data_IF_939146849916
#
_entry.id   IF_939146849916
#
_cell.length_a   1.000
_cell.length_b   1.000
_cell.length_c   1.000
_cell.angle_alpha   90.00
_cell.angle_beta   90.00
_cell.angle_gamma   90.00
#
_symmetry.space_group_name_H-M   'P 1'
#
loop_
_entity.id
_entity.type
_entity.pdbx_description
1 polymer ?
#
# COMPACT_ATOMS: atom_id res chain seq x y z
N UNK A 1 -24.69 9.75 -15.63
CA UNK A 1 -22.95 9.74 -15.67
C UNK A 1 -22.46 8.55 -16.35
N UNK A 2 -21.46 8.38 -16.60
CA UNK A 2 -20.96 7.06 -16.57
C UNK A 2 -20.20 6.46 -15.66
N UNK A 3 -20.44 5.44 -14.81
CA UNK A 3 -19.64 5.05 -13.99
C UNK A 3 -18.00 4.75 -14.27
N UNK A 4 -17.00 5.19 -13.54
CA UNK A 4 -16.15 5.34 -13.33
C UNK A 4 -15.25 3.94 -13.38
N UNK A 5 -15.07 2.79 -14.07
CA UNK A 5 -14.01 1.52 -13.68
C UNK A 5 -12.70 1.84 -13.42
N UNK A 6 -12.67 1.07 -12.29
CA UNK A 6 -11.02 1.27 -11.71
C UNK A 6 -10.33 0.00 -12.38
N UNK A 7 -9.16 0.40 -12.47
CA UNK A 7 -8.16 -0.48 -12.50
C UNK A 7 -7.33 -0.74 -11.02
N UNK A 8 -7.48 -2.18 -10.68
CA UNK A 8 -6.30 -2.65 -9.74
C UNK A 8 -5.10 -3.12 -10.06
N UNK A 9 -4.05 -2.91 -9.65
CA UNK A 9 -2.80 -3.69 -9.94
C UNK A 9 -2.77 -3.85 -8.60
N UNK A 10 -2.70 -5.61 -8.79
CA UNK A 10 -2.86 -6.39 -6.90
C UNK A 10 -1.90 -7.84 -7.78
N UNK A 11 -2.28 -8.37 -6.31
CA UNK A 11 -1.65 -9.70 -6.39
C UNK A 11 -0.18 -10.12 -5.37
N UNK A 12 0.31 -9.05 -4.73
CA UNK A 12 1.25 -7.70 -4.38
C UNK A 12 1.84 -7.51 -2.77
N UNK A 13 0.73 -8.55 -1.43
CA UNK A 13 0.53 -9.56 -2.02
C UNK A 13 -0.94 -9.91 -2.18
N UNK A 14 -1.87 -11.36 -2.88
CA UNK A 14 -3.11 -11.60 -3.16
C UNK A 14 -4.19 -11.22 -1.93
N UNK A 15 -3.78 -12.13 -0.61
CA UNK A 15 -4.66 -11.34 0.49
C UNK A 15 -4.91 -9.88 0.58
N UNK A 16 -4.36 -9.08 0.29
CA UNK A 16 -4.27 -7.60 0.13
C UNK A 16 -5.08 -7.14 -0.49
N UNK A 17 -5.10 -7.72 -1.77
CA UNK A 17 -6.02 -7.62 -3.23
C UNK A 17 -7.71 -7.90 -2.89
N UNK A 18 -8.00 -8.90 -1.87
CA UNK A 18 -8.74 -9.56 -1.46
C UNK A 18 -9.45 -8.47 -0.62
N UNK A 19 -8.72 -8.62 0.72
CA UNK A 19 -9.21 -7.52 1.38
C UNK A 19 -9.43 -5.90 1.01
N UNK A 20 -8.71 -5.43 -0.37
CA UNK A 20 -8.92 -4.34 -0.55
C UNK A 20 -10.52 -4.32 -1.60
N UNK A 21 -10.49 -5.57 -2.28
CA UNK A 21 -12.04 -5.45 -3.05
C UNK A 21 -13.19 -5.43 -2.07
N UNK A 22 -12.69 -6.32 -0.76
CA UNK A 22 -14.02 -6.40 0.42
C UNK A 22 -13.76 -5.13 0.96
N UNK A 23 -13.04 -4.24 1.27
CA UNK A 23 -13.15 -2.67 2.10
C UNK A 23 -13.82 -1.71 0.83
N UNK A 24 -13.41 -2.05 -0.46
CA UNK A 24 -14.60 -0.88 -1.59
C UNK A 24 -15.97 -1.35 -1.39
N UNK A 25 -16.49 -2.53 -1.37
CA UNK A 25 -17.99 -3.15 -1.50
C UNK A 25 -18.34 -2.66 -0.26
N UNK A 26 -17.87 -3.35 0.84
CA UNK A 26 -18.45 -2.34 2.51
C UNK A 26 -18.20 -0.75 2.28
N UNK A 27 -17.48 -0.26 1.84
CA UNK A 27 -17.61 1.28 2.36
C UNK A 27 -17.85 2.24 1.17
N UNK A 28 -18.95 1.47 0.12
CA UNK A 28 -19.53 1.83 -1.08
C UNK A 28 -21.38 1.87 -0.69
N UNK A 29 -21.70 3.36 -0.43
CA UNK A 29 -22.86 3.58 0.26
C UNK A 29 -23.44 3.48 -1.23
N UNK A 30 -24.10 2.06 -1.23
CA UNK A 30 -24.82 1.27 -2.55
C UNK A 30 -26.10 0.22 -2.03
N UNK A 31 -27.36 0.52 -2.70
CA UNK A 31 -28.44 -0.16 -2.26
C UNK A 31 -28.65 -1.25 -3.34
N UNK A 32 -28.45 -1.27 -4.22
CA UNK A 32 -28.47 -2.45 -5.53
C UNK A 32 -27.24 -2.85 -5.86
N UNK A 33 -26.89 -3.62 -6.52
CA UNK A 33 -25.70 -4.16 -7.10
C UNK A 33 -24.94 -3.59 -8.13
N UNK A 34 -25.68 -2.50 -8.77
CA UNK A 34 -25.55 -1.72 -10.08
C UNK A 34 -25.08 -0.35 -9.02
N UNK A 35 -24.83 -0.03 -8.03
CA UNK A 35 -24.43 1.01 -7.67
C UNK A 35 -23.09 1.30 -6.91
N UNK A 36 -22.46 -0.43 -7.14
CA UNK A 36 -21.02 -0.56 -6.52
C UNK A 36 -20.55 0.09 -8.08
N UNK A 37 -19.04 -0.07 -7.38
CA UNK A 37 -17.95 0.48 -7.94
C UNK A 37 -17.56 -0.66 -9.26
N UNK A 38 -17.40 -0.36 -10.52
CA UNK A 38 -16.62 -1.25 -11.48
C UNK A 38 -15.18 -1.36 -11.13
N UNK A 39 -14.87 -2.99 -10.90
CA UNK A 39 -13.60 -2.84 -10.84
C UNK A 39 -12.78 -4.42 -11.70
N UNK A 40 -11.63 -3.87 -12.05
CA UNK A 40 -10.59 -4.60 -13.62
C UNK A 40 -9.46 -4.81 -11.82
N UNK A 41 -9.46 -6.15 -11.58
CA UNK A 41 -8.04 -6.55 -10.39
C UNK A 41 -7.39 -7.52 -11.08
N UNK A 42 -6.14 -7.01 -11.29
CA UNK A 42 -5.40 -8.16 -11.91
C UNK A 42 -4.74 -8.83 -10.62
N UNK A 43 -4.50 -10.22 -11.10
CA UNK A 43 -3.45 -10.67 -9.80
C UNK A 43 -2.48 -11.32 -10.10
N UNK A 44 -1.35 -10.66 -10.23
CA UNK A 44 0.08 -11.13 -10.45
C UNK A 44 1.08 -11.38 -9.17
N UNK A 45 0.52 -12.43 -8.40
CA UNK A 45 1.22 -12.96 -7.59
C UNK A 45 2.64 -13.14 -7.76
N UNK A 46 3.50 -13.67 -8.99
CA UNK A 46 4.53 -13.69 -9.43
C UNK A 46 5.61 -12.30 -9.39
N UNK A 47 4.56 -11.59 -9.33
CA UNK A 47 5.62 -10.25 -9.31
C UNK A 47 6.83 -10.54 -8.29
N UNK A 48 8.11 -10.50 -8.80
CA UNK A 48 9.28 -9.89 -8.06
C UNK A 48 8.76 -9.19 -6.61
N UNK A 49 9.52 -10.05 -5.66
CA UNK A 49 9.64 -9.39 -4.20
C UNK A 49 10.42 -7.85 -4.09
N UNK A 50 9.23 -6.86 -4.30
CA UNK A 50 9.63 -5.19 -4.09
C UNK A 50 11.08 -5.22 -2.99
N UNK A 51 10.91 -5.22 -1.68
CA UNK A 51 11.73 -5.23 -0.50
C UNK A 51 12.95 -5.76 -1.22
N UNK A 52 13.06 -7.32 -1.35
CA UNK A 52 14.24 -7.85 -1.71
C UNK A 52 14.75 -7.05 -3.19
N UNK A 53 14.03 -6.09 -3.97
CA UNK A 53 14.63 -5.82 -4.86
C UNK A 53 15.52 -4.19 -3.92
N UNK A 54 14.49 -3.60 -3.33
CA UNK A 54 15.19 -2.23 -2.93
C UNK A 54 16.14 -2.37 -2.25
N UNK A 55 16.28 -3.26 -1.64
CA UNK A 55 17.91 -3.54 -0.30
C UNK A 55 18.80 -4.04 -0.97
N UNK A 56 18.62 -4.69 -2.22
CA UNK A 56 19.71 -5.35 -2.93
C UNK A 56 19.74 -6.81 -2.87
N UNK A 57 18.52 -7.26 -2.41
CA UNK A 57 18.93 -8.88 -2.10
C UNK A 57 18.26 -9.98 -3.72
N UNK A 58 18.09 -9.05 -4.20
CA UNK A 58 17.40 -9.46 -5.75
C UNK A 58 17.78 -8.53 -7.01
N UNK A 59 18.15 -9.09 -7.78
CA UNK A 59 18.13 -8.27 -9.47
C UNK A 59 16.64 -8.40 -9.94
N UNK A 60 16.19 -9.05 -9.77
CA UNK A 60 14.37 -9.23 -10.16
C UNK A 60 13.93 -7.95 -10.20
N UNK A 61 13.87 -6.45 -10.89
CA UNK A 61 13.18 -5.70 -11.23
C UNK A 61 11.52 -5.68 -11.39
N UNK A 62 10.48 -5.44 -10.01
CA UNK A 62 9.49 -5.49 -10.50
C UNK A 62 8.87 -4.47 -11.27
N UNK A 63 9.34 -3.45 -11.38
CA UNK A 63 8.76 -2.55 -12.36
C UNK A 63 8.23 -2.74 -13.45
N UNK A 64 8.69 -3.98 -14.17
CA UNK A 64 8.25 -4.22 -15.71
C UNK A 64 7.29 -4.90 -15.92
N UNK A 65 6.95 -5.83 -14.89
CA UNK A 65 5.80 -6.85 -14.75
C UNK A 65 4.16 -5.76 -14.55
N UNK A 66 4.89 -4.95 -13.31
CA UNK A 66 3.67 -3.92 -13.00
C UNK A 66 3.47 -2.80 -14.05
N UNK A 67 4.45 -2.26 -14.70
CA UNK A 67 4.42 -1.26 -16.21
C UNK A 67 3.49 -2.56 -17.30
N UNK A 68 3.61 -3.18 -17.56
CA UNK A 68 2.75 -4.32 -18.33
C UNK A 68 1.65 -4.65 -17.76
N UNK A 69 1.29 -4.71 -16.76
CA UNK A 69 0.39 -5.26 -15.99
C UNK A 69 -0.84 -3.55 -16.15
N UNK A 70 -0.36 -2.61 -15.92
CA UNK A 70 -0.99 -1.08 -15.78
C UNK A 70 -1.49 -0.42 -17.32
N UNK A 71 -0.81 -1.11 -18.28
CA UNK A 71 -0.83 -0.72 -19.88
C UNK A 71 -2.01 -2.05 -20.09
N UNK A 72 -2.02 -3.29 -19.53
CA UNK A 72 -2.83 -3.84 -19.63
C UNK A 72 -4.22 -3.03 -19.29
N UNK A 73 -4.57 -2.73 -18.14
CA UNK A 73 -5.96 -2.17 -17.24
C UNK A 73 -6.29 -0.76 -18.29
N UNK A 74 -4.80 -0.07 -18.90
CA UNK A 74 -5.74 1.09 -19.69
C UNK A 74 -6.19 0.35 -21.11
N UNK A 75 -5.46 -0.70 -21.77
CA UNK A 75 -5.92 -0.98 -22.68
C UNK A 75 -7.46 -1.45 -22.19
N UNK A 76 -7.69 -2.31 -21.47
CA UNK A 76 -9.46 -2.64 -21.20
C UNK A 76 -10.10 -1.17 -20.89
N UNK A 77 -9.84 0.19 -20.61
CA UNK A 77 -10.60 0.99 -20.87
C UNK A 77 -10.79 1.69 -19.39
N UNK A 78 -10.17 1.09 -18.31
CA UNK A 78 -10.28 1.43 -17.23
C UNK A 78 -9.91 3.65 -16.85
N UNK A 79 -10.49 4.05 -16.27
CA UNK A 79 -10.48 5.16 -16.12
C UNK A 79 -9.60 6.01 -15.12
N UNK A 80 -9.10 4.77 -14.39
CA UNK A 80 -7.87 5.22 -13.40
C UNK A 80 -7.21 4.37 -12.40
N UNK A 81 -6.13 4.07 -11.88
CA UNK A 81 -5.32 2.73 -11.37
C UNK A 81 -5.46 3.13 -10.47
N UNK A 82 -5.57 1.79 -8.99
CA UNK A 82 -4.90 2.20 -7.66
C UNK A 82 -3.77 0.68 -7.87
N UNK A 83 -2.91 0.97 -6.79
CA UNK A 83 -1.99 -0.50 -6.59
C UNK A 83 -1.95 -0.92 -4.98
N UNK A 84 -2.37 -1.96 -4.56
CA UNK A 84 -2.37 -3.06 -3.33
C UNK A 84 -1.09 -2.85 -2.56
N UNK A 85 -0.42 -2.18 -2.78
CA UNK A 85 1.35 -2.41 -2.02
C UNK A 85 1.52 -1.39 -1.70
N UNK A 86 1.82 -1.03 -0.19
CA UNK A 86 3.27 0.17 -0.09
C UNK A 86 4.26 0.04 -0.74
N UNK A 87 4.78 -0.70 -0.79
CA UNK A 87 6.28 -1.10 -0.86
C UNK A 87 6.39 -0.89 -2.58
N UNK A 88 5.66 -1.52 -3.57
CA UNK A 88 5.73 -1.12 -4.67
C UNK A 88 5.23 0.17 -5.37
N UNK A 89 5.23 1.45 -4.23
CA UNK A 89 4.87 2.82 -4.71
C UNK A 89 5.73 3.30 -4.83
N UNK A 90 7.54 2.73 -4.46
CA UNK A 90 8.52 2.91 -4.71
C UNK A 90 9.05 3.25 -6.24
N UNK A 91 7.95 2.40 -7.12
CA UNK A 91 8.08 2.33 -8.57
C UNK A 91 6.90 2.87 -8.96
N UNK A 92 6.04 3.90 -8.53
CA UNK A 92 5.14 4.75 -8.98
C UNK A 92 5.17 5.92 -9.51
N UNK A 93 6.58 6.58 -9.98
CA UNK A 93 6.59 7.01 -10.99
C UNK A 93 7.02 6.79 -12.18
N UNK A 94 7.46 5.14 -12.23
CA UNK A 94 8.05 4.86 -13.76
C UNK A 94 6.88 4.24 -13.99
N UNK A 95 5.64 3.16 -13.05
CA UNK A 95 4.38 3.20 -13.52
C UNK A 95 3.74 4.29 -14.29
N UNK A 96 3.27 5.26 -13.39
CA UNK A 96 2.32 6.27 -13.78
C UNK A 96 2.85 7.01 -14.87
N UNK A 97 4.26 7.29 -15.51
CA UNK A 97 4.58 7.93 -16.18
C UNK A 97 4.62 6.76 -17.69
N UNK A 98 4.07 5.41 -17.77
CA UNK A 98 3.94 4.45 -18.96
C UNK A 98 2.52 4.60 -19.42
N UNK A 99 1.85 5.41 -18.62
CA UNK A 99 0.50 5.07 -18.99
C UNK A 99 -0.21 6.29 -19.39
N UNK A 100 -1.07 7.02 -19.71
CA UNK A 100 -1.70 7.91 -20.48
C UNK A 100 -3.16 8.39 -19.45
N UNK A 101 -3.55 7.52 -18.13
CA UNK A 101 -4.97 7.30 -17.22
C UNK A 101 -4.22 7.51 -16.05
N UNK A 102 -4.49 8.81 -15.02
CA UNK A 102 -4.40 8.57 -13.39
C UNK A 102 -4.20 7.59 -12.85
N UNK A 103 -3.27 7.44 -11.74
CA UNK A 103 -2.52 6.26 -11.25
C UNK A 103 -2.97 6.98 -9.73
N UNK A 104 -3.29 6.31 -8.22
CA UNK A 104 -3.83 7.24 -7.32
C UNK A 104 -2.01 6.48 -6.61
N UNK A 105 -1.79 7.64 -5.83
CA UNK A 105 -0.61 7.06 -4.85
C UNK A 105 -1.16 6.96 -3.29
N UNK A 106 -1.39 5.88 -2.94
CA UNK A 106 -2.00 5.32 -1.74
C UNK A 106 -1.05 6.27 -0.56
N UNK A 107 -0.02 6.02 -0.64
CA UNK A 107 0.70 6.63 0.62
C UNK A 107 0.61 8.46 0.86
N UNK A 108 0.48 8.63 -0.71
CA UNK A 108 -0.11 10.16 -0.72
C UNK A 108 -1.49 10.54 0.05
N UNK A 109 -2.22 9.78 -0.87
CA UNK A 109 -3.45 9.67 0.21
C UNK A 109 -3.84 9.71 1.26
N UNK A 110 -3.28 8.48 1.95
CA UNK A 110 -3.02 8.56 3.49
C UNK A 110 -2.79 9.63 4.17
N UNK A 111 -1.84 10.42 3.88
CA UNK A 111 -1.06 10.94 4.28
C UNK A 111 -2.19 12.49 4.21
N UNK A 112 -2.73 12.80 3.23
CA UNK A 112 -3.96 13.57 2.85
C UNK A 112 -4.77 13.35 4.04
N UNK A 113 -5.49 12.10 4.20
CA UNK A 113 -6.47 12.04 5.22
C UNK A 113 -5.64 12.00 6.26
N UNK A 114 -4.58 11.46 7.03
CA UNK A 114 -4.14 11.94 7.91
C UNK A 114 -3.99 13.75 8.78
N UNK A 115 -3.81 14.50 7.88
CA UNK A 115 -3.90 15.96 7.96
C UNK A 115 -5.11 16.32 8.09
N UNK A 116 -5.77 15.91 7.15
CA UNK A 116 -7.63 16.25 7.08
C UNK A 116 -8.36 16.12 8.13
N UNK A 117 -7.83 14.93 8.80
CA UNK A 117 -8.57 14.10 10.15
C UNK A 117 -7.23 14.58 11.45
N UNK A 118 -6.68 15.64 11.20
CA UNK A 118 -5.81 16.35 12.45
C UNK A 118 -4.94 15.65 12.89
N UNK A 119 -4.28 14.37 12.69
CA UNK A 119 -3.52 13.27 12.51
C UNK A 119 -2.24 14.78 12.48
N UNK A 120 -0.79 14.55 14.28
CA UNK A 120 0.18 15.62 14.07
C UNK A 120 1.36 14.11 14.31
N UNK A 121 1.67 13.14 14.61
CA UNK A 121 2.46 12.42 14.82
C UNK A 121 2.19 10.79 14.38
N UNK A 122 2.46 10.60 13.15
CA UNK A 122 2.17 8.92 12.36
C UNK A 122 3.56 8.29 13.28
N UNK A 123 2.85 6.61 13.59
CA UNK A 123 3.98 5.90 13.76
C UNK A 123 3.64 5.20 12.49
N UNK A 124 5.47 4.45 11.87
CA UNK A 124 5.50 4.10 10.71
C UNK A 124 5.26 2.39 11.17
N UNK A 125 4.32 1.79 10.82
CA UNK A 125 4.39 0.24 10.44
C UNK A 125 4.68 -0.44 8.99
N UNK A 126 5.88 -0.22 8.51
CA UNK A 126 5.97 -0.50 7.33
C UNK A 126 7.15 -1.95 6.72
N UNK A 127 7.30 -2.65 5.90
CA UNK A 127 8.74 -3.37 5.46
C UNK A 127 9.69 -2.18 5.44
N UNK A 128 10.70 -3.27 5.97
CA UNK A 128 12.29 -2.43 5.34
C UNK A 128 12.64 -1.83 3.66
N UNK A 129 12.07 -2.20 2.88
CA UNK A 129 12.24 -1.42 1.56
C UNK A 129 11.37 0.00 1.80
N UNK A 130 10.20 -0.35 2.25
CA UNK A 130 9.46 0.93 2.54
C UNK A 130 10.25 2.08 3.56
N UNK A 131 10.71 1.68 4.79
CA UNK A 131 11.40 2.73 5.40
C UNK A 131 12.75 3.07 4.93
N UNK A 132 13.49 2.07 4.22
CA UNK A 132 14.71 2.61 3.61
C UNK A 132 14.49 3.61 2.45
N UNK A 133 13.23 3.48 1.67
CA UNK A 133 13.06 4.37 0.28
C UNK A 133 12.35 5.48 1.10
N UNK A 134 12.04 5.73 2.20
CA UNK A 134 11.20 6.95 2.46
C UNK A 134 9.89 7.61 2.49
N UNK A 135 9.77 6.55 2.07
CA UNK A 135 7.73 6.60 1.43
C UNK A 135 7.36 7.30 2.08
N UNK A 136 7.07 6.87 3.01
CA UNK A 136 5.83 7.65 3.75
C UNK A 136 6.64 8.57 4.66
N UNK A 137 7.86 8.94 5.15
CA UNK A 137 8.84 10.06 5.54
C UNK A 137 8.65 10.61 5.09
N UNK A 138 8.71 11.43 3.56
CA UNK A 138 8.73 12.27 2.17
C UNK A 138 7.72 12.94 2.32
N UNK A 139 6.20 12.11 2.52
CA UNK A 139 5.02 12.57 2.84
C UNK A 139 4.68 12.79 3.68
N UNK A 140 5.08 12.89 4.49
CA UNK A 140 5.10 13.04 6.07
C UNK A 140 5.72 14.33 6.35
N UNK A 141 6.96 14.07 5.74
CA UNK A 141 7.67 16.01 5.45
C UNK A 141 6.37 17.08 4.60
N UNK A 142 6.29 16.43 3.27
CA UNK A 142 5.41 17.53 2.36
C UNK A 142 4.74 18.18 3.13
N UNK A 143 3.72 17.24 3.88
CA UNK A 143 2.45 17.45 4.31
C UNK A 143 2.56 18.04 6.01
N UNK A 144 3.78 18.35 6.48
CA UNK A 144 4.31 18.52 7.49
C UNK A 144 3.34 17.82 8.33
N UNK A 145 3.67 16.61 8.65
CA UNK A 145 3.16 15.69 10.24
C UNK A 145 4.63 15.35 10.44
N UNK A 146 4.60 15.17 11.54
CA UNK A 146 5.86 14.43 12.49
C UNK A 146 5.62 12.89 12.57
N UNK A 147 6.71 12.30 11.91
CA UNK A 147 6.62 11.08 12.16
C UNK A 147 7.88 10.35 13.01
N UNK A 148 7.15 8.79 13.37
CA UNK A 148 8.14 8.14 14.39
C UNK A 148 8.50 6.54 13.13
N UNK A 149 9.27 6.55 13.21
CA UNK A 149 10.11 5.03 12.90
C UNK A 149 10.46 4.47 13.70
N UNK A 150 10.61 3.02 13.98
CA UNK A 150 10.68 2.08 14.89
C UNK A 150 12.43 1.74 14.74
N UNK A 151 13.14 1.31 15.68
CA UNK A 151 14.40 0.89 15.66
C UNK A 151 14.78 -0.78 15.40
N UNK A 152 16.16 -0.86 14.57
CA UNK A 152 15.99 -2.36 14.30
C UNK A 152 15.22 -3.57 14.66
N UNK A 153 15.54 -3.79 16.08
CA UNK A 153 14.92 -5.00 16.47
C UNK A 153 13.02 -4.41 16.29
N UNK A 154 12.70 -3.33 16.66
CA UNK A 154 11.22 -3.19 16.10
C UNK A 154 11.03 -3.55 14.85
N UNK A 155 11.87 -2.89 13.92
CA UNK A 155 11.53 -3.24 13.29
C UNK A 155 11.59 -4.82 12.44
N UNK A 156 12.63 -5.43 12.98
CA UNK A 156 13.04 -6.63 12.90
C UNK A 156 10.95 -7.52 12.67
N UNK A 157 10.45 -6.89 14.00
CA UNK A 157 9.17 -7.52 14.65
C UNK A 157 7.94 -7.17 13.44
N UNK A 158 8.20 -6.08 13.25
CA UNK A 158 7.23 -5.82 12.05
C UNK A 158 7.16 -6.53 10.75
N UNK A 159 8.63 -6.89 10.33
CA UNK A 159 8.84 -7.70 9.12
C UNK A 159 8.60 -9.26 9.75
N UNK A 160 8.52 -9.59 10.90
CA UNK A 160 8.14 -10.96 11.26
C UNK A 160 6.83 -11.23 10.86
N UNK A 161 5.91 -10.15 11.32
CA UNK A 161 4.37 -9.78 11.07
C UNK A 161 4.03 -10.21 10.02
N UNK A 162 4.69 -9.39 8.89
CA UNK A 162 4.12 -9.17 7.50
C UNK A 162 4.54 -10.41 6.49
N UNK A 163 5.90 -11.12 6.71
CA UNK A 163 6.70 -12.29 5.74
C UNK A 163 6.01 -13.19 6.48
N UNK A 164 5.97 -13.79 8.11
CA UNK A 164 5.93 -15.21 8.56
C UNK A 164 4.36 -15.13 8.96
N UNK A 165 3.68 -14.16 9.31
CA UNK A 165 2.69 -14.21 9.64
C UNK A 165 1.35 -14.36 8.46
N UNK A 166 1.30 -12.92 7.95
CA UNK A 166 -0.05 -12.20 6.89
C UNK A 166 0.37 -12.97 5.55
N UNK A 167 1.72 -12.60 4.89
CA UNK A 167 1.90 -13.25 4.07
C UNK A 167 2.13 -14.88 3.27
N UNK A 168 2.34 -15.09 4.68
CA UNK A 168 2.69 -16.56 4.54
C UNK A 168 0.88 -17.55 5.23
N UNK A 169 0.12 -16.56 5.31
CA UNK A 169 -1.46 -16.81 4.81
C UNK A 169 -1.75 -17.29 6.50
N UNK A 170 -1.26 -16.98 7.60
CA UNK A 170 -1.46 -17.00 9.13
C UNK A 170 -2.21 -15.46 10.19
N UNK A 171 -2.90 -15.82 10.46
CA UNK A 171 -3.23 -14.96 11.39
C UNK A 171 -2.23 -14.17 12.10
N UNK A 172 -1.73 -12.40 12.18
CA UNK A 172 -1.17 -11.97 12.49
C UNK A 172 -0.89 -11.95 14.35
N UNK A 173 0.44 -12.39 14.62
CA UNK A 173 0.40 -12.17 16.12
C UNK A 173 0.19 -10.26 16.80
N UNK A 174 -0.81 -10.74 17.69
CA UNK A 174 -1.49 -9.51 17.93
C UNK A 174 -1.11 -9.16 19.29
N UNK A 175 -0.04 -10.27 20.12
CA UNK A 175 0.56 -9.51 21.05
C UNK A 175 2.15 -8.93 20.74
N UNK A 176 2.65 -9.32 19.70
CA UNK A 176 3.96 -8.35 19.04
C UNK A 176 3.45 -7.26 18.45
N UNK A 177 2.24 -7.60 18.22
CA UNK A 177 1.22 -6.87 16.83
C UNK A 177 1.21 -5.26 17.83
N UNK A 178 0.02 -5.72 18.99
CA UNK A 178 0.00 -4.65 20.24
C UNK A 178 1.07 -3.84 21.01
N UNK A 179 2.21 -4.63 21.45
CA UNK A 179 3.42 -4.33 22.09
C UNK A 179 4.27 -3.04 20.60
N UNK A 180 3.98 -3.04 19.54
CA UNK A 180 4.69 -2.30 19.00
C UNK A 180 3.76 -0.99 18.63
N UNK A 181 2.77 -0.93 18.86
CA UNK A 181 1.53 -0.23 18.58
C UNK A 181 1.66 0.37 19.76
N UNK A 182 1.74 0.19 21.50
CA UNK A 182 1.66 0.73 22.42
C UNK A 182 3.10 1.50 22.53
N UNK A 183 4.57 0.82 22.19
CA UNK A 183 5.27 1.70 21.85
C UNK A 183 5.58 3.12 20.92
N UNK A 184 4.61 2.77 20.00
CA UNK A 184 4.25 4.04 19.18
C UNK A 184 3.88 5.10 19.84
N UNK A 185 2.08 4.57 20.33
CA UNK A 185 1.14 5.38 21.37
C UNK A 185 2.49 6.25 22.85
N UNK A 186 3.22 5.66 23.55
CA UNK A 186 3.85 5.93 24.49
C UNK A 186 4.78 6.82 23.89
N UNK A 187 5.70 7.28 22.43
CA UNK A 187 6.32 7.96 22.10
C UNK A 187 5.19 9.02 21.44
N UNK A 188 4.05 9.47 21.68
CA UNK A 188 3.16 10.69 21.23
C UNK A 188 2.38 10.09 20.14
N UNK A 189 2.37 8.97 19.44
CA UNK A 189 2.11 9.01 17.89
C UNK A 189 0.43 8.51 18.13
N UNK A 190 -0.18 9.74 17.55
CA UNK A 190 -1.86 9.65 17.51
C UNK A 190 -2.57 9.03 16.21
N UNK A 191 -1.16 8.60 15.39
CA UNK A 191 -2.01 7.39 14.39
C UNK A 191 -0.81 6.71 14.21
N UNK A 192 -1.44 5.90 12.81
CA UNK A 192 -0.44 4.43 12.45
C UNK A 192 -0.64 4.34 11.01
N UNK A 193 0.20 3.78 10.28
CA UNK A 193 0.37 3.92 8.70
C UNK A 193 1.19 2.80 8.50
#
# INVERSE_FOLDING_TARGET
>A
MKNKTVGVLGGLGPMASVYFYEMVVNMTDAKIDQEHVDMIITNRATTPDRTAFIVGESDEDPSKVLIDDAKKLENYGVDFIAMTCNTAHYFYNKIANSINIPMLNIVEETIKHAKATNHKKLGILATTGNIKTNLYQDMCEKYEIEYMILDENRQSQVMDIIYNDIKSGKSADMNKFNKLVNHLKENECDGIV
#
